data_IF_527891242131
#
_entry.id   IF_527891242131
#
_cell.length_a   1.000
_cell.length_b   1.000
_cell.length_c   1.000
_cell.angle_alpha   90.00
_cell.angle_beta   90.00
_cell.angle_gamma   90.00
#
_symmetry.space_group_name_H-M   'P 1'
#
loop_
_entity.id
_entity.type
_entity.pdbx_description
1 polymer ?
#
# COMPACT_ATOMS: atom_id res chain seq x y z
N UNK A 1 10.87 -13.20 -10.60
CA UNK A 1 9.84 -13.09 -9.80
C UNK A 1 9.52 -12.11 -9.20
N UNK A 2 8.15 -11.85 -9.25
CA UNK A 2 7.21 -10.51 -8.80
C UNK A 2 6.86 -10.06 -7.66
N UNK A 3 7.71 -9.12 -7.08
CA UNK A 3 7.69 -8.68 -5.69
C UNK A 3 6.11 -7.97 -5.31
N UNK A 4 5.13 -8.38 -4.27
CA UNK A 4 4.21 -8.31 -4.37
C UNK A 4 4.57 -7.18 -2.86
N UNK A 5 3.26 -6.48 -2.92
CA UNK A 5 3.52 -5.20 -2.22
C UNK A 5 2.09 -4.79 -2.19
N UNK A 6 1.84 -4.60 -0.32
CA UNK A 6 0.40 -3.86 0.02
C UNK A 6 0.95 -2.67 1.03
N UNK A 7 0.52 -1.17 0.39
CA UNK A 7 0.93 -0.38 1.22
C UNK A 7 -0.27 0.64 1.72
N UNK A 8 -0.34 0.79 3.09
CA UNK A 8 -1.22 1.17 3.46
C UNK A 8 -1.26 2.82 4.16
N UNK A 9 -1.64 4.20 2.89
CA UNK A 9 -1.46 5.20 3.27
C UNK A 9 -2.31 5.72 4.30
N UNK A 10 -2.38 6.42 5.07
CA UNK A 10 -3.44 6.92 6.13
C UNK A 10 -3.27 8.30 6.50
N UNK A 11 -2.45 9.11 5.16
CA UNK A 11 -2.81 10.39 5.22
C UNK A 11 -1.54 10.77 3.92
N UNK A 12 -2.30 12.28 3.67
CA UNK A 12 -1.62 12.93 2.92
C UNK A 12 -1.31 14.20 3.71
N UNK A 13 -0.17 14.78 3.42
CA UNK A 13 0.38 16.24 4.10
C UNK A 13 0.56 16.82 2.93
N UNK A 14 -0.11 17.90 2.43
CA UNK A 14 0.14 19.10 1.46
C UNK A 14 1.48 19.99 2.10
N UNK A 15 2.50 20.34 1.76
CA UNK A 15 3.31 20.93 2.28
C UNK A 15 3.81 21.80 0.36
N UNK A 16 3.47 22.78 0.10
CA UNK A 16 3.71 23.30 -0.97
C UNK A 16 5.02 23.57 -1.36
N UNK A 17 5.74 23.44 -2.45
CA UNK A 17 5.01 23.13 -3.69
C UNK A 17 4.61 21.38 -4.14
N UNK A 18 4.64 20.67 -2.60
CA UNK A 18 4.68 19.52 -2.88
C UNK A 18 4.01 18.08 -1.78
N UNK A 19 3.24 17.08 -2.25
CA UNK A 19 2.33 16.66 -1.73
C UNK A 19 3.33 15.08 -1.21
N UNK A 20 3.02 15.08 0.04
CA UNK A 20 4.14 14.02 0.80
C UNK A 20 2.82 12.87 1.56
N UNK A 21 2.63 11.78 1.50
CA UNK A 21 2.36 10.44 1.94
C UNK A 21 2.56 9.83 3.10
N UNK A 22 2.30 9.79 4.24
CA UNK A 22 2.79 8.61 5.19
C UNK A 22 2.06 7.26 5.13
N UNK A 23 3.27 6.21 4.30
CA UNK A 23 3.01 5.19 4.90
C UNK A 23 2.33 4.57 6.74
N UNK A 24 1.26 4.30 6.92
CA UNK A 24 0.89 3.60 8.60
C UNK A 24 1.55 2.31 8.47
N UNK A 25 1.56 1.51 6.76
CA UNK A 25 2.44 -0.02 7.09
C UNK A 25 2.33 -0.33 5.48
N UNK A 26 3.93 -1.07 5.95
CA UNK A 26 3.86 -1.86 4.15
C UNK A 26 3.77 -3.26 4.15
N UNK A 27 3.66 -3.82 3.71
CA UNK A 27 3.68 -5.34 3.64
C UNK A 27 4.25 -6.04 2.46
N UNK A 28 5.45 -6.77 2.64
CA UNK A 28 6.15 -6.82 1.65
C UNK A 28 6.40 -8.47 1.19
N UNK A 29 6.59 -9.45 0.27
CA UNK A 29 6.84 -10.56 0.10
C UNK A 29 7.86 -10.65 0.32
N UNK A 30 8.90 -10.37 0.78
CA UNK A 30 10.27 -10.63 0.80
C UNK A 30 10.84 -10.30 1.75
N UNK A 31 11.85 -10.91 2.77
CA UNK A 31 12.73 -10.36 3.63
C UNK A 31 13.61 -9.22 3.46
N UNK A 32 14.40 -9.54 2.29
CA UNK A 32 15.07 -8.58 1.85
C UNK A 32 15.02 -7.03 1.19
N UNK A 33 13.32 -7.53 0.92
CA UNK A 33 12.88 -5.39 0.28
C UNK A 33 12.29 -5.20 1.87
N UNK A 34 11.80 -5.95 2.72
CA UNK A 34 11.49 -5.93 4.31
C UNK A 34 12.90 -4.75 4.50
N UNK A 35 14.25 -5.66 5.07
CA UNK A 35 15.10 -5.06 5.43
C UNK A 35 15.53 -3.54 5.04
N UNK A 36 15.59 -3.72 3.59
CA UNK A 36 15.89 -2.41 2.32
C UNK A 36 15.23 -1.35 3.48
N UNK A 37 13.92 -1.39 3.06
CA UNK A 37 12.85 -0.75 3.07
C UNK A 37 12.87 -0.10 4.81
N UNK A 38 13.68 -1.21 5.65
CA UNK A 38 13.56 -0.26 7.17
C UNK A 38 14.64 0.47 6.92
N UNK A 39 15.97 -0.09 6.59
CA UNK A 39 17.48 0.35 6.89
C UNK A 39 17.28 1.70 6.09
N UNK A 40 17.19 1.10 4.82
CA UNK A 40 17.48 2.52 4.20
C UNK A 40 16.73 3.33 3.84
N UNK A 41 15.26 2.99 3.75
CA UNK A 41 14.25 3.94 3.32
C UNK A 41 13.77 4.50 4.81
N UNK A 42 13.13 3.90 5.88
CA UNK A 42 12.77 4.20 6.89
C UNK A 42 11.23 3.66 6.91
N UNK A 43 10.95 3.15 6.32
CA UNK A 43 9.55 2.38 5.75
C UNK A 43 9.33 1.90 6.81
N UNK A 44 7.77 1.72 7.26
CA UNK A 44 7.09 0.80 8.49
C UNK A 44 7.09 -0.20 7.70
N UNK A 45 7.79 -1.27 7.36
CA UNK A 45 7.56 -2.79 6.48
C UNK A 45 7.63 -3.98 7.14
N UNK A 46 6.60 -4.47 6.77
CA UNK A 46 6.54 -6.24 7.57
C UNK A 46 6.30 -6.98 6.53
N UNK A 47 7.04 -8.15 6.98
CA UNK A 47 7.12 -9.38 6.05
C UNK A 47 5.44 -9.64 6.19
N UNK A 48 5.31 -10.15 4.96
CA UNK A 48 3.86 -10.71 4.55
C UNK A 48 4.07 -11.93 3.43
N UNK A 49 3.08 -13.05 4.09
CA UNK A 49 2.60 -14.20 2.76
C UNK A 49 1.26 -13.40 1.33
N UNK A 50 1.37 -13.27 0.64
CA UNK A 50 0.57 -12.81 -0.51
C UNK A 50 -0.02 -14.29 -0.71
N UNK A 51 -1.29 -14.81 -0.62
CA UNK A 51 -1.80 -16.08 -1.33
C UNK A 51 -3.14 -15.58 -2.33
N UNK A 52 -2.76 -15.62 -3.24
CA UNK A 52 -3.80 -15.84 -4.43
C UNK A 52 -4.40 -16.88 -4.95
N UNK A 53 -6.35 -16.73 -4.69
CA UNK A 53 -6.83 -17.74 -5.54
C UNK A 53 -7.99 -17.07 -6.74
N UNK A 54 -8.03 -17.99 -7.37
CA UNK A 54 -9.01 -17.43 -8.32
C UNK A 54 -10.11 -18.89 -8.38
N UNK A 55 -11.19 -18.30 -8.33
CA UNK A 55 -12.49 -18.68 -8.46
C UNK A 55 -13.77 -17.88 -9.39
N UNK A 56 -14.11 -18.70 -10.40
CA UNK A 56 -14.95 -18.65 -11.28
C UNK A 56 -16.29 -18.94 -10.93
N UNK A 57 -17.25 -17.74 -10.50
CA UNK A 57 -18.08 -17.77 -10.36
C UNK A 57 -19.55 -17.69 -11.52
N UNK A 58 -20.71 -18.51 -11.43
CA UNK A 58 -21.51 -18.04 -12.37
C UNK A 58 -22.70 -17.28 -11.75
N UNK A 59 -23.09 -16.30 -12.99
CA UNK A 59 -23.81 -15.06 -12.57
C UNK A 59 -24.96 -14.60 -11.48
N UNK A 60 -25.21 -13.98 -10.74
CA UNK A 60 -26.52 -13.92 -9.64
C UNK A 60 -26.85 -12.29 -10.75
N UNK A 61 -28.03 -11.90 -10.85
CA UNK A 61 -28.85 -10.94 -11.71
C UNK A 61 -28.38 -9.70 -10.69
N UNK A 62 -27.68 -8.13 -11.93
CA UNK A 62 -26.86 -7.36 -10.99
C UNK A 62 -28.09 -6.63 -9.97
N UNK A 63 -27.91 -5.73 -9.22
CA UNK A 63 -28.95 -4.38 -8.88
C UNK A 63 -28.31 -3.48 -9.12
N UNK A 64 -29.09 -2.54 -9.09
CA UNK A 64 -29.19 -1.01 -9.75
C UNK A 64 -28.27 -0.11 -9.64
N UNK A 65 -26.87 0.04 -10.29
CA UNK A 65 -25.61 0.41 -9.72
C UNK A 65 -26.01 1.65 -10.58
N UNK A 66 -25.61 2.95 -9.72
CA UNK A 66 -26.35 3.98 -9.68
C UNK A 66 -25.64 5.29 -10.75
N UNK A 67 -26.49 5.98 -11.31
CA UNK A 67 -26.69 6.73 -12.79
C UNK A 67 -24.78 7.73 -12.77
N UNK A 68 -24.48 8.11 -11.73
CA UNK A 68 -23.37 8.89 -11.60
C UNK A 68 -22.23 8.42 -11.79
N UNK A 69 -21.91 6.57 -11.91
CA UNK A 69 -20.87 6.34 -12.45
C UNK A 69 -20.86 6.12 -13.66
N UNK A 70 -21.91 5.93 -14.60
CA UNK A 70 -21.27 6.21 -16.17
C UNK A 70 -21.25 7.47 -16.59
N UNK A 71 -21.65 8.55 -15.88
CA UNK A 71 -21.18 10.04 -16.49
C UNK A 71 -19.28 9.93 -16.34
N UNK A 72 -18.59 9.35 -15.68
CA UNK A 72 -17.34 9.60 -15.37
C UNK A 72 -16.82 8.29 -15.90
N UNK A 73 -17.32 8.07 -17.00
CA UNK A 73 -16.78 6.36 -17.41
C UNK A 73 -16.73 5.39 -17.30
N UNK A 74 -17.16 4.87 -16.14
CA UNK A 74 -16.91 3.59 -15.83
C UNK A 74 -17.71 2.75 -16.48
N UNK A 75 -17.40 2.43 -17.37
CA UNK A 75 -18.43 1.13 -18.32
C UNK A 75 -17.62 0.05 -17.35
N UNK A 76 -18.77 -0.66 -16.68
CA UNK A 76 -18.90 -1.70 -16.27
C UNK A 76 -19.18 -3.28 -17.49
N UNK A 77 -18.11 -3.30 -18.36
CA UNK A 77 -18.04 -4.57 -19.72
C UNK A 77 -18.87 -6.06 -18.46
N UNK A 78 -19.97 -6.00 -19.25
CA UNK A 78 -20.41 -7.33 -19.18
C UNK A 78 -19.78 -8.56 -20.00
N UNK A 79 -18.71 -8.68 -19.31
CA UNK A 79 -18.26 -10.43 -19.44
C UNK A 79 -19.31 -11.50 -18.66
N UNK A 80 -19.47 -12.77 -19.71
CA UNK A 80 -20.20 -13.83 -19.30
C UNK A 80 -19.76 -14.31 -17.99
N UNK A 81 -18.20 -14.07 -17.48
CA UNK A 81 -17.74 -14.72 -16.63
C UNK A 81 -16.86 -13.69 -15.53
N UNK A 82 -17.31 -13.31 -14.26
CA UNK A 82 -16.66 -12.34 -13.37
C UNK A 82 -15.67 -13.69 -12.70
N UNK A 83 -14.34 -13.97 -12.87
CA UNK A 83 -13.08 -14.47 -12.30
C UNK A 83 -13.48 -13.15 -10.78
N UNK A 84 -13.27 -13.70 -9.95
CA UNK A 84 -12.64 -13.66 -8.55
C UNK A 84 -11.50 -13.61 -8.24
N UNK A 85 -10.87 -12.73 -8.03
CA UNK A 85 -9.09 -12.84 -7.47
C UNK A 85 -9.19 -12.63 -5.97
N UNK A 86 -9.17 -13.88 -5.11
CA UNK A 86 -8.85 -13.62 -3.54
C UNK A 86 -7.59 -13.22 -3.35
N UNK A 87 -7.15 -12.15 -2.88
CA UNK A 87 -5.90 -12.44 -1.90
C UNK A 87 -5.72 -12.09 -0.55
N UNK A 88 -5.38 -13.26 -0.04
CA UNK A 88 -5.38 -13.39 1.67
C UNK A 88 -3.93 -12.50 1.68
N UNK A 89 -3.88 -12.12 2.62
CA UNK A 89 -2.92 -11.61 3.11
C UNK A 89 -2.38 -11.91 4.97
N UNK A 90 -1.49 -12.43 4.86
CA UNK A 90 -0.87 -12.87 6.35
C UNK A 90 0.56 -12.60 6.78
N UNK A 91 0.37 -11.48 7.77
CA UNK A 91 1.78 -10.83 8.24
C UNK A 91 2.63 -11.54 8.99
N UNK A 92 3.97 -11.83 9.05
CA UNK A 92 4.48 -13.08 9.75
C UNK A 92 5.64 -12.36 10.37
N UNK A 93 5.16 -12.19 12.06
CA UNK A 93 5.77 -11.92 13.14
C UNK A 93 6.60 -12.71 14.14
N UNK A 94 8.18 -13.05 14.08
CA UNK A 94 8.16 -13.83 14.36
C UNK A 94 8.30 -15.33 14.07
N UNK A 95 7.54 -16.39 14.82
CA UNK A 95 7.22 -17.51 13.95
C UNK A 95 5.55 -17.77 14.19
N UNK A 96 5.12 -16.43 14.36
CA UNK A 96 3.22 -16.53 14.51
C UNK A 96 3.21 -15.46 12.81
N UNK A 97 2.18 -16.38 12.37
CA UNK A 97 1.44 -16.01 10.78
C UNK A 97 0.12 -15.52 11.19
N UNK A 98 0.14 -13.73 11.16
CA UNK A 98 -1.43 -13.50 11.44
C UNK A 98 -2.14 -13.06 10.32
N UNK A 99 -3.62 -13.13 10.33
CA UNK A 99 -4.10 -13.15 9.43
C UNK A 99 -4.45 -11.14 9.30
N UNK A 100 -4.43 -10.17 8.30
CA UNK A 100 -4.44 -9.14 8.16
C UNK A 100 -5.83 -8.85 7.49
N UNK A 101 -5.73 -9.25 6.26
CA UNK A 101 -7.22 -9.30 5.61
C UNK A 101 -7.01 -10.28 4.40
N UNK A 102 -8.54 -10.20 3.95
CA UNK A 102 -8.49 -10.88 2.39
C UNK A 102 -9.10 -9.77 1.70
N UNK A 103 -8.23 -9.70 0.36
CA UNK A 103 -8.67 -8.31 -0.41
C UNK A 103 -9.28 -9.76 -1.71
N UNK A 104 -10.52 -9.51 -2.21
CA UNK A 104 -11.91 -9.57 -3.37
C UNK A 104 -11.66 -9.09 -4.41
N UNK A 105 -10.54 -8.81 -5.01
CA UNK A 105 -10.30 -7.98 -6.73
C UNK A 105 -11.19 -8.74 -7.67
N UNK A 106 -11.93 -7.94 -8.09
CA UNK A 106 -13.04 -8.76 -9.61
C UNK A 106 -11.37 -8.72 -10.50
N UNK A 107 -11.32 -9.49 -10.92
CA UNK A 107 -10.63 -10.26 -12.25
C UNK A 107 -11.48 -10.00 -13.68
N UNK A 108 -11.42 -8.97 -13.69
CA UNK A 108 -11.81 -8.62 -15.04
C UNK A 108 -11.34 -8.62 -16.02
N UNK A 109 -10.95 -10.05 -16.40
CA UNK A 109 -9.77 -10.47 -17.24
C UNK A 109 -8.48 -9.92 -17.29
N UNK A 110 -7.55 -10.83 -16.23
CA UNK A 110 -6.20 -10.90 -16.89
C UNK A 110 -6.29 -11.28 -18.05
N UNK A 111 -5.04 -10.16 -18.61
CA UNK A 111 -4.44 -10.74 -19.84
C UNK A 111 -5.17 -11.26 -21.38
N UNK A 112 -5.16 -10.31 -22.23
CA UNK A 112 -5.31 -10.19 -24.20
C UNK A 112 -6.81 -9.59 -24.13
N UNK A 113 -6.69 -9.03 -25.05
CA UNK A 113 -7.95 -8.74 -26.04
C UNK A 113 -9.40 -8.25 -25.36
N UNK A 114 -9.14 -7.43 -24.50
CA UNK A 114 -10.28 -6.00 -24.10
C UNK A 114 -9.75 -4.73 -24.99
N UNK A 115 -10.37 -4.25 -26.60
CA UNK A 115 -10.49 -3.40 -27.47
C UNK A 115 -11.13 -2.42 -26.35
N UNK A 116 -11.08 -2.43 -25.19
CA UNK A 116 -11.66 -1.14 -23.96
C UNK A 116 -10.23 -0.20 -24.13
N UNK A 117 -10.52 1.11 -23.89
CA UNK A 117 -10.06 2.18 -22.73
C UNK A 117 -9.23 1.94 -22.27
N UNK A 118 -8.32 2.27 -22.28
CA UNK A 118 -7.48 1.36 -21.01
C UNK A 118 -7.21 2.65 -19.67
N UNK A 119 -7.68 3.58 -20.42
CA UNK A 119 -7.33 5.18 -19.30
C UNK A 119 -6.34 5.64 -20.33
N UNK A 120 -6.35 7.42 -19.69
CA UNK A 120 -5.21 8.35 -20.21
C UNK A 120 -3.67 7.71 -19.57
N UNK A 121 -2.75 8.08 -20.91
CA UNK A 121 -1.30 8.31 -20.25
C UNK A 121 -1.23 8.88 -19.85
N UNK A 122 -0.49 8.64 -18.11
CA UNK A 122 0.02 9.89 -17.39
C UNK A 122 1.99 9.20 -17.22
N UNK A 123 2.53 10.64 -17.14
CA UNK A 123 3.48 10.54 -17.08
C UNK A 123 3.80 11.64 -15.78
N UNK A 124 4.14 10.90 -14.67
CA UNK A 124 4.29 11.73 -13.15
C UNK A 124 6.26 11.80 -12.70
N UNK A 125 6.49 12.37 -12.33
CA UNK A 125 7.90 12.41 -11.82
C UNK A 125 7.88 12.45 -10.32
N UNK A 126 8.95 12.13 -9.35
CA UNK A 126 9.03 12.71 -7.94
C UNK A 126 9.65 13.97 -8.36
N UNK A 127 9.50 14.90 -7.64
CA UNK A 127 9.92 16.28 -7.86
C UNK A 127 11.53 16.45 -7.66
N UNK A 128 11.93 16.56 -8.80
CA UNK A 128 13.67 16.79 -8.26
C UNK A 128 14.55 18.09 -7.46
N UNK A 129 13.62 18.96 -6.81
CA UNK A 129 14.16 20.32 -6.60
C UNK A 129 14.05 20.13 -5.27
N UNK A 130 15.54 21.25 -4.96
CA UNK A 130 16.12 21.99 -3.90
C UNK A 130 15.57 22.06 -3.09
N UNK A 131 14.42 22.20 -2.38
CA UNK A 131 13.72 22.51 -1.42
C UNK A 131 13.35 21.28 -0.49
N UNK A 132 13.61 20.93 0.46
CA UNK A 132 13.26 19.87 1.87
C UNK A 132 12.60 18.86 1.64
N UNK A 133 11.96 18.56 0.34
CA UNK A 133 10.32 17.42 0.30
C UNK A 133 10.92 16.18 0.15
N UNK A 134 11.39 15.86 -0.86
CA UNK A 134 11.50 14.38 -0.89
C UNK A 134 12.68 13.81 -0.63
N UNK A 135 12.40 13.64 1.16
CA UNK A 135 13.90 12.86 2.19
C UNK A 135 13.30 11.49 1.90
N UNK A 136 13.86 10.82 2.41
CA UNK A 136 13.75 9.83 2.62
C UNK A 136 14.90 8.37 3.57
N UNK A 137 15.57 8.01 4.50
CA UNK A 137 16.68 7.84 5.50
C UNK A 137 16.29 8.44 6.41
N UNK A 138 17.92 8.85 6.50
CA UNK A 138 17.74 9.17 8.52
C UNK A 138 17.08 7.81 9.26
N UNK A 139 17.72 6.97 9.14
CA UNK A 139 17.50 5.67 10.05
C UNK A 139 18.38 5.57 10.73
N UNK A 140 18.53 4.73 12.22
CA UNK A 140 19.41 4.33 12.84
C UNK A 140 20.76 3.46 11.83
N UNK A 141 20.50 3.41 10.79
CA UNK A 141 21.66 2.67 9.91
C UNK A 141 22.02 3.44 8.93
N UNK A 142 21.42 4.31 8.62
CA UNK A 142 21.66 5.68 7.22
C UNK A 142 21.49 6.68 8.19
N UNK A 143 22.44 7.69 8.62
CA UNK A 143 22.27 8.86 9.30
C UNK A 143 22.12 10.16 8.30
N UNK A 144 22.06 9.80 6.86
CA UNK A 144 22.43 10.47 5.71
C UNK A 144 21.05 10.49 4.69
N UNK A 145 20.09 11.44 4.86
CA UNK A 145 19.54 12.23 4.19
C UNK A 145 19.38 11.67 2.53
N UNK A 146 18.66 10.78 2.28
CA UNK A 146 18.70 10.68 0.76
C UNK A 146 17.68 11.02 -0.03
N UNK A 147 17.75 11.30 -1.36
CA UNK A 147 17.03 12.09 -2.48
C UNK A 147 16.95 11.13 -3.20
N UNK A 148 15.59 10.62 -3.59
CA UNK A 148 15.36 9.85 -4.65
C UNK A 148 14.46 10.31 -5.73
N UNK A 149 15.41 9.98 -7.24
CA UNK A 149 14.29 10.26 -8.53
C UNK A 149 13.75 8.96 -8.75
N UNK A 150 12.71 9.23 -9.58
CA UNK A 150 11.56 8.34 -9.99
C UNK A 150 10.58 9.08 -10.90
N UNK A 151 10.89 8.36 -12.37
CA UNK A 151 9.65 8.74 -13.35
C UNK A 151 8.95 7.27 -13.60
N UNK A 152 7.48 7.71 -13.30
CA UNK A 152 6.54 6.46 -13.14
C UNK A 152 5.76 7.39 -14.81
N UNK A 153 5.16 6.27 -15.57
CA UNK A 153 4.55 6.01 -16.81
C UNK A 153 3.88 5.34 -16.98
N UNK A 154 2.45 5.21 -16.77
CA UNK A 154 1.13 3.90 -16.65
C UNK A 154 0.17 5.01 -17.36
N UNK A 155 -1.03 4.49 -17.29
CA UNK A 155 -2.35 4.21 -17.73
C UNK A 155 -3.24 4.55 -16.42
N UNK A 156 -3.89 5.39 -16.36
CA UNK A 156 -4.78 5.22 -14.90
C UNK A 156 -6.49 4.91 -15.45
N UNK A 157 -7.42 4.40 -14.79
CA UNK A 157 -8.39 4.01 -15.01
C UNK A 157 -9.38 3.89 -13.80
N UNK A 158 -10.28 4.52 -13.98
CA UNK A 158 -11.54 4.13 -12.33
C UNK A 158 -11.68 2.71 -12.73
N UNK A 159 -11.68 2.45 -11.59
CA UNK A 159 -12.42 1.05 -11.31
C UNK A 159 -13.50 0.74 -10.18
N UNK A 160 -14.10 -0.38 -10.02
CA UNK A 160 -15.00 -0.72 -8.39
C UNK A 160 -14.07 -0.61 -7.74
N UNK A 161 -13.98 -0.46 -5.97
CA UNK A 161 -13.36 -0.49 -5.43
C UNK A 161 -13.26 -1.96 -4.91
N UNK A 162 -12.01 -2.88 -4.90
CA UNK A 162 -12.05 -4.42 -4.06
C UNK A 162 -12.87 -4.26 -2.70
N UNK A 163 -13.30 -5.50 -2.41
CA UNK A 163 -13.45 -5.88 -1.14
C UNK A 163 -12.98 -5.88 -0.33
N UNK A 164 -12.65 -5.39 0.43
CA UNK A 164 -11.85 -5.78 2.06
C UNK A 164 -12.11 -6.56 2.82
N UNK A 165 -12.03 -7.64 3.43
CA UNK A 165 -12.76 -8.05 4.73
C UNK A 165 -11.55 -8.29 5.67
N UNK A 166 -11.40 -7.80 6.77
CA UNK A 166 -10.70 -7.59 8.19
C UNK A 166 -10.37 -9.34 8.33
N UNK A 167 -9.78 -9.44 9.57
CA UNK A 167 -9.23 -10.68 10.03
C UNK A 167 -10.32 -11.31 10.80
N UNK A 168 -10.25 -12.61 11.05
CA UNK A 168 -11.24 -13.35 11.59
C UNK A 168 -11.10 -12.94 13.03
N UNK A 169 -12.47 -13.24 13.51
CA UNK A 169 -12.49 -12.81 15.25
C UNK A 169 -11.27 -14.02 16.06
N UNK A 170 -10.85 -15.18 15.35
CA UNK A 170 -10.17 -16.29 16.13
C UNK A 170 -8.82 -15.79 16.25
N UNK A 171 -8.40 -14.50 15.42
CA UNK A 171 -6.98 -14.07 15.63
C UNK A 171 -6.75 -12.87 16.34
N UNK A 172 -7.83 -12.61 17.03
CA UNK A 172 -7.89 -11.53 17.48
C UNK A 172 -7.39 -11.36 18.97
N UNK A 173 -7.81 -12.86 19.44
CA UNK A 173 -7.94 -13.11 20.70
C UNK A 173 -6.25 -14.15 21.56
N UNK A 174 -5.10 -13.85 20.45
CA UNK A 174 -3.81 -14.37 20.37
C UNK A 174 -2.94 -12.64 20.99
N UNK A 175 -3.75 -11.66 20.59
CA UNK A 175 -2.72 -10.62 21.45
C UNK A 175 -3.16 -9.83 22.70
N UNK A 176 -4.61 -10.47 23.16
CA UNK A 176 -4.56 -10.05 24.81
C UNK A 176 -4.65 -11.32 25.91
N UNK A 177 -3.13 -12.14 25.40
CA UNK A 177 -3.13 -13.41 26.04
C UNK A 177 -1.49 -13.65 26.62
N UNK A 178 -0.89 -12.92 26.25
CA UNK A 178 0.08 -12.82 26.72
C UNK A 178 0.62 -11.30 27.36
N UNK A 179 0.28 -11.53 28.52
CA UNK A 179 0.95 -10.09 28.95
C UNK A 179 0.69 -10.57 30.51
N UNK A 180 2.27 -10.96 30.82
CA UNK A 180 2.09 -11.56 32.13
C UNK A 180 2.40 -10.58 33.21
N UNK A 181 1.41 -10.50 34.59
CA UNK A 181 1.65 -9.81 35.28
C UNK A 181 3.08 -9.48 36.36
N UNK A 182 3.67 -8.31 35.96
CA UNK A 182 4.83 -7.91 36.76
C UNK A 182 5.35 -6.55 36.75
N UNK A 183 4.23 -6.06 37.80
CA UNK A 183 4.96 -4.50 38.26
C UNK A 183 5.87 -3.53 38.06
N UNK A 184 5.79 -2.51 38.38
CA UNK A 184 6.24 -1.07 38.19
C UNK A 184 7.21 -0.30 37.33
N UNK A 185 6.94 0.95 36.60
CA UNK A 185 7.43 1.76 36.81
C UNK A 185 8.85 1.86 35.53
N UNK A 186 9.13 2.48 34.71
CA UNK A 186 9.52 3.64 34.14
C UNK A 186 9.11 3.97 32.94
N UNK A 187 8.93 5.04 32.46
CA UNK A 187 8.06 5.35 31.61
C UNK A 187 8.47 6.55 30.73
N UNK A 188 8.94 5.46 29.08
CA UNK A 188 9.09 6.09 27.73
C UNK A 188 9.73 5.23 26.84
N UNK A 189 8.44 5.06 26.29
CA UNK A 189 8.58 4.04 24.78
C UNK A 189 8.12 3.22 23.72
N UNK A 190 7.87 2.23 24.36
CA UNK A 190 6.20 1.36 24.44
C UNK A 190 4.65 1.99 23.89
N UNK A 191 4.95 2.32 22.91
CA UNK A 191 3.74 2.87 22.09
C UNK A 191 3.15 1.71 21.29
N UNK A 192 2.10 0.80 22.20
CA UNK A 192 1.77 -0.47 21.83
C UNK A 192 1.62 -0.57 20.21
N UNK A 193 2.19 -2.05 19.54
CA UNK A 193 2.27 -1.85 18.29
C UNK A 193 0.91 -2.64 18.13
N UNK A 194 0.22 -2.80 19.04
CA UNK A 194 -1.66 -3.24 18.57
C UNK A 194 -1.87 -2.15 18.23
N UNK A 195 -1.96 -0.79 18.65
CA UNK A 195 -3.02 0.42 18.45
C UNK A 195 -2.01 0.57 16.99
N UNK A 196 -1.33 0.54 16.24
CA UNK A 196 -0.51 1.04 14.78
C UNK A 196 -1.30 0.14 14.11
N UNK A 197 -1.35 -1.30 14.68
CA UNK A 197 -1.78 -2.20 13.92
C UNK A 197 -3.45 -2.16 13.43
N UNK A 198 -4.09 -1.92 14.68
CA UNK A 198 -5.53 -1.59 14.57
C UNK A 198 -5.96 -0.71 13.71
N UNK A 199 -5.10 0.63 13.61
CA UNK A 199 -5.68 2.16 12.87
C UNK A 199 -5.23 1.39 11.62
N UNK A 200 -3.97 1.11 10.85
CA UNK A 200 -3.45 0.56 9.49
C UNK A 200 -4.98 -0.64 9.24
N UNK A 201 -5.28 -1.63 9.80
CA UNK A 201 -6.62 -2.78 9.51
C UNK A 201 -8.11 -1.38 9.27
N UNK A 202 -8.34 -0.64 10.56
CA UNK A 202 -9.45 0.51 10.25
C UNK A 202 -9.20 0.97 8.75
N UNK A 203 -8.25 1.84 8.73
CA UNK A 203 -8.13 2.32 7.27
C UNK A 203 -8.62 1.30 6.09
N UNK A 204 -7.85 0.26 5.89
CA UNK A 204 -8.46 -1.03 4.69
C UNK A 204 -9.72 -1.01 4.97
N UNK A 205 -10.65 -1.43 5.76
CA UNK A 205 -12.17 -1.80 6.30
C UNK A 205 -13.11 -0.36 5.97
N UNK A 206 -12.57 0.63 5.70
CA UNK A 206 -13.48 2.08 5.73
C UNK A 206 -13.80 1.76 4.26
N UNK A 207 -15.18 2.83 4.39
CA UNK A 207 -15.70 2.47 3.35
C UNK A 207 -15.05 3.52 1.83
N UNK A 208 -14.56 3.42 0.93
CA UNK A 208 -14.46 3.33 -0.46
C UNK A 208 -14.71 4.56 -0.68
N UNK A 209 -13.54 5.58 -1.27
CA UNK A 209 -14.34 6.55 -2.08
C UNK A 209 -13.86 6.42 -3.31
N UNK A 210 -12.69 6.16 -3.78
CA UNK A 210 -12.00 6.04 -5.00
C UNK A 210 -11.41 4.43 -5.40
N UNK A 211 -11.41 3.89 -6.17
CA UNK A 211 -10.27 3.57 -6.60
C UNK A 211 -10.07 3.58 -8.06
N UNK A 212 -8.86 3.02 -8.44
CA UNK A 212 -7.77 3.87 -9.55
C UNK A 212 -6.88 2.27 -10.14
N UNK A 213 -6.86 1.91 -11.19
CA UNK A 213 -5.90 0.95 -11.51
C UNK A 213 -5.02 1.60 -12.33
N UNK A 214 -3.92 1.14 -12.14
CA UNK A 214 -2.57 1.45 -12.99
C UNK A 214 -1.99 0.30 -13.84
N UNK A 215 -2.31 0.78 -15.22
CA UNK A 215 -1.71 -0.79 -16.00
C UNK A 215 -0.57 -0.17 -16.98
N UNK A 216 0.47 -0.91 -17.33
CA UNK A 216 1.38 -0.73 -18.40
C UNK A 216 2.57 0.16 -17.05
N UNK A 217 2.66 0.06 -15.85
CA UNK A 217 3.25 0.53 -14.87
C UNK A 217 4.70 0.35 -15.10
N UNK A 218 5.33 1.64 -15.66
CA UNK A 218 6.97 1.94 -16.05
C UNK A 218 7.56 2.56 -14.84
N UNK A 219 8.34 2.37 -14.15
CA UNK A 219 9.06 2.61 -13.17
C UNK A 219 10.78 2.98 -13.34
N UNK A 220 11.27 4.23 -13.67
CA UNK A 220 12.93 4.30 -13.73
C UNK A 220 12.95 4.91 -12.54
N UNK A 221 13.64 4.46 -11.74
CA UNK A 221 14.18 4.92 -10.27
C UNK A 221 16.04 4.93 -10.54
N UNK A 222 16.52 6.18 -10.15
CA UNK A 222 17.60 6.59 -9.72
C UNK A 222 18.08 6.15 -8.94
N UNK A 223 19.83 6.05 -8.74
CA UNK A 223 19.97 5.45 -7.50
C UNK A 223 20.25 6.90 -6.67
N UNK A 224 19.93 6.69 -5.42
CA UNK A 224 19.92 7.81 -4.27
C UNK A 224 21.08 8.27 -4.10
N UNK A 225 21.16 9.54 -3.50
CA UNK A 225 22.01 10.84 -3.52
C UNK A 225 22.10 11.53 -2.28
N UNK A 226 22.89 11.29 -1.37
CA UNK A 226 22.83 11.92 -0.41
C UNK A 226 22.68 13.28 -0.17
N UNK A 227 22.08 14.02 0.89
CA UNK A 227 22.09 15.51 0.59
C UNK A 227 22.90 16.48 1.92
N UNK A 228 24.15 16.55 1.50
CA UNK A 228 25.18 17.24 2.50
C UNK A 228 24.07 18.73 2.67
N UNK A 229 24.03 19.18 3.74
CA UNK A 229 23.63 20.30 4.11
C UNK A 229 24.49 21.26 4.07
N UNK A 230 24.41 22.32 3.37
CA UNK A 230 25.32 23.30 2.96
C UNK A 230 25.57 24.07 4.69
N UNK A 231 26.69 23.87 4.96
CA UNK A 231 27.08 25.16 6.12
C UNK A 231 26.85 26.24 5.38
N UNK A 232 25.82 27.27 6.33
CA UNK A 232 26.03 28.70 5.57
C UNK A 232 26.76 28.85 6.86
N UNK A 233 28.45 29.29 6.25
CA UNK A 233 29.36 30.18 6.47
C UNK A 233 28.49 31.78 6.55
N UNK A 234 28.61 31.68 8.26
CA UNK A 234 28.05 32.87 8.62
C UNK A 234 29.47 33.93 8.48
N UNK A 235 29.64 34.84 7.69
CA UNK A 235 30.51 35.90 7.88
C UNK A 235 29.88 36.79 8.75
#
# INVERSE_FOLDING_TARGET
>A
MQVVQLVVIAGLVWNPPTSCAWAARVLVGSDEACLHGRKVVGLPSQVARFSKKITALPQTPDSKSSCFLRRIGLRTSSSNYKNHMDVEVTEIKKQTAMSICNINVNATASQQDSKGWMGPLIKMSLPNFSSALNFSGRTKYNSNLLKYSCQIECRVRAVQPAKVSGPSALDADKENSSEDQSSNVESASRVATGTKRNFSISVMLSKPILALEFNHLKMRVEAPTTVTACSHDTT
#
